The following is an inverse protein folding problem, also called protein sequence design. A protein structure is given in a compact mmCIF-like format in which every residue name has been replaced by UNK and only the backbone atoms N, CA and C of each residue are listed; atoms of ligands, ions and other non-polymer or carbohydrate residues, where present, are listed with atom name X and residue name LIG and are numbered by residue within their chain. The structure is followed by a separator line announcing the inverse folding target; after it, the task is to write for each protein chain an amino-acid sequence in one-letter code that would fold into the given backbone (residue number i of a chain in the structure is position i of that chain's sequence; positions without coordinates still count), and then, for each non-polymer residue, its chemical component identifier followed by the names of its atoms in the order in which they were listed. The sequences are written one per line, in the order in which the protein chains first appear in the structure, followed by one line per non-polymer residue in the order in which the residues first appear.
data_IF_000264773687
#
_entry.id   IF_000264773687
#
_cell.length_a   1.000
_cell.length_b   1.000
_cell.length_c   1.000
_cell.angle_alpha   90.00
_cell.angle_beta   90.00
_cell.angle_gamma   90.00
#
_symmetry.space_group_name_H-M   'P 1'
#
loop_
_entity.id
_entity.type
_entity.pdbx_description
1 polymer ?
#
# COMPACT_ATOMS: atom_id res chain seq x y z
N UNK A 1 -13.99 11.70 -7.02
CA UNK A 1 -14.82 10.73 -6.36
C UNK A 1 -15.50 9.63 -7.34
N UNK A 2 -15.13 9.65 -8.30
CA UNK A 2 -15.51 8.62 -9.01
C UNK A 2 -14.64 7.52 -9.45
N UNK A 3 -13.74 8.02 -9.57
CA UNK A 3 -11.83 7.34 -9.99
C UNK A 3 -11.74 6.51 -9.38
N UNK A 4 -12.07 6.62 -7.75
CA UNK A 4 -12.07 5.34 -6.60
C UNK A 4 -12.57 4.08 -7.00
N UNK A 5 -14.09 4.05 -7.43
CA UNK A 5 -14.53 2.80 -7.90
C UNK A 5 -14.42 2.15 -8.97
N UNK A 6 -13.58 2.85 -9.98
CA UNK A 6 -13.17 1.42 -10.79
C UNK A 6 -11.45 0.94 -10.52
N UNK A 7 -11.13 1.55 -9.53
CA UNK A 7 -10.03 0.88 -8.61
C UNK A 7 -10.24 -0.59 -8.34
N UNK A 8 -11.77 -0.84 -7.86
CA UNK A 8 -11.98 -1.95 -7.01
C UNK A 8 -11.70 -3.58 -7.46
N UNK A 9 -11.18 -3.76 -8.45
CA UNK A 9 -11.10 -5.36 -8.70
C UNK A 9 -10.50 -5.50 -10.08
N UNK A 10 -8.94 -5.68 -9.51
CA UNK A 10 -7.61 -6.48 -10.20
C UNK A 10 -6.82 -6.82 -9.41
N UNK A 11 -6.46 -7.89 -9.82
CA UNK A 11 -5.47 -8.82 -8.81
C UNK A 11 -4.19 -8.03 -9.97
N UNK A 12 -3.95 -7.78 -10.45
CA UNK A 12 -2.84 -6.84 -10.74
C UNK A 12 -2.32 -5.34 -10.49
N UNK A 13 -3.48 -4.86 -8.97
CA UNK A 13 -3.44 -3.69 -8.85
C UNK A 13 -2.84 -4.06 -7.12
N UNK A 14 -2.83 -5.47 -6.92
CA UNK A 14 -2.33 -5.58 -5.49
C UNK A 14 -0.51 -6.04 -6.11
N UNK A 15 0.01 -6.45 -7.26
CA UNK A 15 1.24 -6.33 -7.68
C UNK A 15 2.07 -4.99 -7.93
N UNK A 16 0.72 -3.86 -8.75
CA UNK A 16 0.81 -2.75 -8.33
C UNK A 16 1.33 -1.65 -7.29
N UNK A 17 1.07 -2.04 -6.30
CA UNK A 17 1.13 -2.28 -4.91
C UNK A 17 2.02 -2.09 -4.02
N UNK A 18 2.46 -3.73 -4.65
CA UNK A 18 3.69 -4.50 -3.74
C UNK A 18 4.99 -3.48 -4.83
N UNK A 19 4.97 -3.37 -5.95
CA UNK A 19 6.29 -2.80 -6.47
C UNK A 19 6.10 -1.16 -6.18
N UNK A 20 5.14 -0.27 -5.89
CA UNK A 20 5.12 0.95 -5.64
C UNK A 20 5.67 1.03 -4.24
N UNK A 21 5.56 0.17 -3.14
CA UNK A 21 5.97 0.08 -2.05
C UNK A 21 7.74 -0.15 -1.61
N UNK A 22 7.71 -0.91 -2.41
CA UNK A 22 9.52 -1.23 -2.95
C UNK A 22 9.83 -0.15 -3.81
N UNK A 23 9.54 0.85 -4.61
CA UNK A 23 10.30 2.21 -5.01
C UNK A 23 10.59 2.86 -4.25
N UNK A 24 9.53 3.31 -3.58
CA UNK A 24 9.28 4.04 -2.01
C UNK A 24 10.25 3.61 -0.71
N UNK A 25 10.28 2.75 -1.21
CA UNK A 25 11.81 1.29 0.33
C UNK A 25 11.18 1.20 1.46
N UNK A 26 9.91 0.72 1.14
CA UNK A 26 9.10 0.03 2.26
C UNK A 26 8.69 -1.57 1.39
N UNK A 27 8.77 -2.29 2.62
CA UNK A 27 8.46 -3.86 2.58
C UNK A 27 6.98 -4.22 2.93
N UNK A 28 6.16 -4.30 2.55
CA UNK A 28 5.05 -5.16 2.50
C UNK A 28 5.12 -6.75 2.98
N UNK A 29 4.59 -6.76 4.45
CA UNK A 29 4.54 -8.24 4.64
C UNK A 29 3.42 -8.78 5.39
N UNK A 30 3.00 -9.93 5.10
CA UNK A 30 1.72 -10.46 5.18
C UNK A 30 1.78 -11.54 6.50
N UNK A 31 1.48 -10.87 7.78
CA UNK A 31 1.73 -11.54 9.28
C UNK A 31 0.38 -12.02 9.38
N UNK A 32 0.40 -13.09 10.58
CA UNK A 32 -0.88 -12.97 11.42
C UNK A 32 -1.05 -12.35 12.57
N UNK A 33 -1.79 -11.23 12.62
CA UNK A 33 -1.47 -10.31 13.33
C UNK A 33 -3.08 -9.76 13.67
N UNK A 34 -3.59 -9.03 15.15
CA UNK A 34 -5.13 -8.49 14.76
C UNK A 34 -4.69 -7.04 15.62
N UNK A 35 -4.76 -6.26 14.29
CA UNK A 35 -4.26 -4.81 14.33
C UNK A 35 -5.78 -4.20 14.27
N UNK A 36 -6.08 -3.14 14.65
CA UNK A 36 -7.53 -2.09 14.54
C UNK A 36 -7.72 -1.81 13.44
N UNK A 37 -6.90 -1.31 13.14
CA UNK A 37 -7.29 -1.37 11.47
C UNK A 37 -6.73 -2.39 10.24
N UNK A 38 -6.46 -3.19 10.81
CA UNK A 38 -5.78 -5.07 9.79
C UNK A 38 -4.75 -4.32 9.25
N UNK A 39 -3.96 -3.57 9.47
CA UNK A 39 -2.55 -3.14 9.30
C UNK A 39 -1.22 -2.68 10.34
N UNK A 40 -0.18 -2.76 10.41
CA UNK A 40 0.57 -1.68 11.17
C UNK A 40 1.72 -1.51 10.37
N UNK A 41 2.41 -0.23 11.01
CA UNK A 41 3.47 0.33 9.78
C UNK A 41 4.60 0.44 11.15
N UNK A 42 5.77 -0.25 10.68
CA UNK A 42 7.26 -0.05 11.45
C UNK A 42 7.85 1.26 10.83
N UNK A 43 8.01 2.13 10.65
CA UNK A 43 8.31 3.76 10.37
C UNK A 43 10.19 3.32 10.32
N UNK A 44 10.11 2.90 11.30
CA UNK A 44 12.24 2.94 11.29
C UNK A 44 12.55 1.70 10.76
N UNK A 45 11.95 0.92 10.39
CA UNK A 45 12.50 -0.49 9.52
C UNK A 45 11.94 -0.19 8.45
N UNK A 46 10.65 0.74 7.40
CA UNK A 46 10.47 1.15 6.70
C UNK A 46 9.50 -0.52 6.36
N UNK A 47 8.58 -0.47 7.42
CA UNK A 47 7.63 -2.50 7.08
C UNK A 47 6.76 -1.91 7.10
N UNK A 48 5.49 -2.64 6.05
CA UNK A 48 4.03 -2.21 6.41
C UNK A 48 4.03 -3.70 6.63
N UNK A 49 2.79 -3.75 7.69
CA UNK A 49 2.43 -5.24 8.28
C UNK A 49 1.57 -5.24 7.95
N UNK A 50 1.14 -6.23 7.07
CA UNK A 50 -0.44 -6.31 6.90
C UNK A 50 -1.20 -8.02 7.34
N UNK A 51 -2.36 -7.85 8.02
CA UNK A 51 -3.05 -9.17 8.73
C UNK A 51 -3.47 -9.93 7.42
N UNK A 52 -2.89 -10.98 7.53
CA UNK A 52 -2.84 -12.04 6.28
C UNK A 52 -4.55 -12.32 6.31
N UNK A 53 -5.16 -12.11 6.84
CA UNK A 53 -6.46 -13.12 6.68
C UNK A 53 -7.64 -11.78 6.26
N UNK A 54 -6.96 -10.32 5.99
CA UNK A 54 -7.99 -9.47 5.28
C UNK A 54 -8.24 -10.42 3.58
N UNK A 55 -9.00 -9.74 3.58
CA UNK A 55 -9.39 -9.90 1.86
C UNK A 55 -8.94 -9.35 1.05
N UNK A 56 -8.74 -9.78 -0.32
CA UNK A 56 -7.79 -8.50 -1.35
C UNK A 56 -8.19 -7.21 -0.79
N UNK A 57 -9.51 -7.11 -0.60
CA UNK A 57 -10.13 -5.62 -1.08
C UNK A 57 -9.65 -4.82 0.34
N UNK A 58 -9.53 -5.73 1.71
CA UNK A 58 -9.45 -5.34 2.86
C UNK A 58 -7.55 -4.61 2.50
N UNK A 59 -6.52 -5.89 1.79
CA UNK A 59 -5.51 -5.13 1.59
C UNK A 59 -5.29 -4.38 0.92
N UNK A 60 -5.63 -4.29 -0.14
CA UNK A 60 -5.78 -3.17 -1.00
C UNK A 60 -6.16 -1.75 0.06
N UNK A 61 -7.42 -2.06 0.60
CA UNK A 61 -7.92 -0.45 1.64
C UNK A 61 -6.38 0.17 2.33
N UNK A 62 -5.74 -1.19 3.56
CA UNK A 62 -4.85 -1.41 3.96
C UNK A 62 -3.48 -0.49 3.38
N UNK A 63 -3.68 -0.45 2.30
CA UNK A 63 -2.48 -0.16 1.48
C UNK A 63 -2.28 0.96 0.58
N UNK A 64 -3.40 1.36 0.40
CA UNK A 64 -4.27 2.87 0.33
C UNK A 64 -4.18 3.68 1.78
N UNK A 65 -4.63 3.05 2.73
CA UNK A 65 -4.79 3.68 3.86
C UNK A 65 -3.29 4.37 4.64
N UNK A 66 -2.33 3.33 3.80
CA UNK A 66 -1.17 3.54 5.01
C UNK A 66 -0.18 4.34 3.95
N UNK A 67 -0.43 4.61 2.65
CA UNK A 67 0.41 5.45 1.96
C UNK A 67 0.23 6.81 2.05
N UNK A 68 -0.49 7.56 2.27
CA UNK A 68 0.20 9.21 3.20
C UNK A 68 0.41 9.67 4.02
N UNK A 69 0.72 8.39 4.68
CA UNK A 69 1.24 8.51 6.28
C UNK A 69 2.59 8.33 6.05
N UNK A 70 3.33 7.53 4.90
CA UNK A 70 4.63 7.10 4.82
C UNK A 70 5.18 8.80 4.46
N UNK A 71 6.38 8.64 4.85
CA UNK A 71 7.61 9.86 4.74
C UNK A 71 8.21 9.73 2.90
N UNK A 72 7.73 9.83 2.16
CA UNK A 72 8.14 9.69 0.56
C UNK A 72 9.16 10.53 0.39
N UNK A 73 10.00 9.72 -0.32
CA UNK A 73 11.56 10.83 -0.57
C UNK A 73 11.35 10.91 -2.06
N UNK A 74 10.71 11.83 -2.49
CA UNK A 74 9.88 12.13 -4.20
C UNK A 74 10.88 12.01 -5.15
N UNK A 75 12.71 12.40 -4.58
CA UNK A 75 13.58 12.07 -5.26
C UNK A 75 14.01 10.36 -5.80
N UNK A 76 13.05 9.50 -5.09
CA UNK A 76 13.44 8.36 -5.20
C UNK A 76 12.24 7.41 -5.98
N UNK A 77 11.86 7.93 -6.69
CA UNK A 77 9.88 7.58 -7.14
C UNK A 77 10.59 7.90 -8.74
N UNK A 78 9.81 6.86 -9.29
CA UNK A 78 10.58 6.76 -11.13
C UNK A 78 9.20 7.44 -11.34
N UNK A 79 9.58 8.26 -12.45
CA UNK A 79 8.62 9.88 -12.85
C UNK A 79 7.34 9.37 -13.41
N UNK A 80 6.89 7.75 -13.87
CA UNK A 80 5.69 7.20 -14.79
C UNK A 80 4.63 7.29 -13.53
N UNK A 81 4.69 7.21 -12.15
CA UNK A 81 3.70 6.66 -11.43
C UNK A 81 2.95 7.47 -10.61
N UNK A 82 3.17 9.06 -10.15
CA UNK A 82 2.55 9.99 -9.31
C UNK A 82 1.42 10.40 -10.66
N UNK A 83 1.53 10.83 -11.69
CA UNK A 83 0.48 11.32 -12.98
C UNK A 83 -1.05 10.85 -12.78
N UNK A 84 -0.91 9.48 -12.49
CA UNK A 84 -2.06 8.83 -12.54
C UNK A 84 -2.82 8.48 -11.07
N UNK A 85 -2.32 8.54 -10.31
CA UNK A 85 -2.91 8.86 -8.85
C UNK A 85 -3.57 10.12 -8.22
N UNK A 86 -3.28 11.23 -8.85
CA UNK A 86 -3.79 12.63 -7.94
C UNK A 86 -5.51 12.94 -9.32
#
# INVERSE_FOLDING_TARGET
MLQIYEYKIYPCYAEKFEELYDEIGYSVRFEKGNFHSGYCILQDKRIAVINKFLTLEGRINALMDILPSLEIDTSKLSGNHISSMI
#
